data_IF_347159045961
#
_entry.id   IF_347159045961
#
_cell.length_a   1.000
_cell.length_b   1.000
_cell.length_c   1.000
_cell.angle_alpha   90.00
_cell.angle_beta   90.00
_cell.angle_gamma   90.00
#
_symmetry.space_group_name_H-M   'P 1'
#
loop_
_entity.id
_entity.type
_entity.pdbx_description
1 polymer ?
#
# COMPACT_ATOMS: atom_id res chain seq x y z
N UNK A 1 -5.19 15.91 -3.17
CA UNK A 1 -4.06 15.25 -4.51
C UNK A 1 -5.24 15.46 -5.70
N UNK A 2 -4.53 15.33 -6.78
CA UNK A 2 -5.10 15.35 -7.86
C UNK A 2 -5.66 13.69 -8.75
N UNK A 3 -6.37 13.84 -8.97
CA UNK A 3 -7.21 12.42 -9.59
C UNK A 3 -6.31 11.32 -10.50
N UNK A 4 -5.52 11.72 -11.24
CA UNK A 4 -4.25 11.03 -12.19
C UNK A 4 -3.46 10.67 -11.13
N UNK A 5 -2.75 12.09 -10.34
CA UNK A 5 -1.73 11.24 -9.21
C UNK A 5 -2.02 9.77 -8.66
N UNK A 6 -3.42 10.20 -7.83
CA UNK A 6 -3.81 9.05 -6.78
C UNK A 6 -4.33 7.56 -7.78
N UNK A 7 -4.44 7.55 -9.01
CA UNK A 7 -4.11 6.69 -10.20
C UNK A 7 -3.15 6.09 -10.13
N UNK A 8 -1.79 6.65 -10.34
CA UNK A 8 -0.91 6.02 -10.26
C UNK A 8 -0.24 5.81 -8.89
N UNK A 9 -0.72 6.03 -7.46
CA UNK A 9 -0.47 5.75 -6.37
C UNK A 9 -1.67 4.47 -5.79
N UNK A 10 -2.51 4.63 -6.62
CA UNK A 10 -3.50 3.35 -6.12
C UNK A 10 -2.88 1.72 -6.69
N UNK A 11 -2.54 1.77 -8.01
CA UNK A 11 -1.75 1.06 -8.77
C UNK A 11 -0.30 0.11 -8.14
N UNK A 12 0.20 1.64 -6.85
CA UNK A 12 1.65 1.55 -6.62
C UNK A 12 1.54 0.67 -5.42
N UNK A 13 0.24 0.96 -4.39
CA UNK A 13 0.36 1.29 -3.27
C UNK A 13 -0.45 -0.65 -2.61
N UNK A 14 -1.66 -0.22 -3.73
CA UNK A 14 -3.34 -1.04 -3.11
C UNK A 14 -3.84 -2.04 -4.82
N UNK A 15 -2.15 -2.94 -5.07
CA UNK A 15 -2.67 -3.47 -6.36
C UNK A 15 -3.33 -4.57 -6.25
N UNK A 16 -4.00 -4.89 -5.47
CA UNK A 16 -4.95 -6.06 -5.18
C UNK A 16 -6.68 -5.17 -5.33
N UNK A 17 -6.71 -4.31 -5.03
CA UNK A 17 -8.21 -3.53 -5.11
C UNK A 17 -7.87 -2.53 -6.85
N UNK A 18 -9.00 -2.76 -7.51
CA UNK A 18 -9.19 -1.78 -8.88
C UNK A 18 -9.13 -0.54 -8.52
N UNK A 19 -8.27 0.23 -8.91
CA UNK A 19 -7.92 1.95 -8.84
C UNK A 19 -8.76 2.74 -8.86
N UNK A 20 -10.21 2.56 -9.82
CA UNK A 20 -11.98 3.07 -9.78
C UNK A 20 -11.82 2.63 -8.62
N UNK A 21 -12.15 2.06 -7.83
CA UNK A 21 -12.94 1.41 -6.55
C UNK A 21 -12.33 1.98 -5.51
N UNK A 22 -10.82 2.01 -5.56
CA UNK A 22 -10.21 3.25 -4.44
C UNK A 22 -10.31 4.70 -4.69
N UNK A 23 -9.64 5.22 -5.57
CA UNK A 23 -10.42 6.38 -5.92
C UNK A 23 -12.50 6.68 -5.43
N UNK A 24 -12.80 5.91 -5.69
CA UNK A 24 -14.52 6.38 -5.64
C UNK A 24 -14.70 6.13 -4.16
N UNK A 25 -14.07 5.40 -3.12
CA UNK A 25 -13.64 5.55 -1.76
C UNK A 25 -12.82 6.60 -1.43
N UNK A 26 -11.82 6.92 -1.90
CA UNK A 26 -10.93 8.12 -1.38
C UNK A 26 -11.78 9.54 -1.43
N UNK A 27 -13.03 9.68 -2.69
CA UNK A 27 -13.22 11.01 -2.85
C UNK A 27 -14.67 10.65 -2.49
N UNK A 28 -15.38 9.91 -1.42
CA UNK A 28 -16.30 9.66 -1.03
C UNK A 28 -15.78 9.81 0.33
N UNK A 29 -14.55 9.56 0.92
CA UNK A 29 -14.24 9.28 2.34
C UNK A 29 -13.26 11.32 2.88
N UNK A 30 -12.02 11.79 1.87
CA UNK A 30 -11.84 12.65 2.20
C UNK A 30 -11.92 13.67 0.70
N UNK A 31 -12.40 13.35 -0.29
CA UNK A 31 -12.31 14.31 -0.97
C UNK A 31 -11.24 14.27 -2.11
N UNK A 32 -10.02 12.98 -1.51
CA UNK A 32 -8.92 13.26 -1.60
C UNK A 32 -7.68 14.52 -1.10
N UNK A 33 -8.18 14.51 0.13
CA UNK A 33 -7.33 15.35 1.35
C UNK A 33 -6.83 14.34 2.11
N UNK A 34 -4.90 14.22 1.94
CA UNK A 34 -4.56 12.95 2.74
C UNK A 34 -4.57 13.62 4.24
N UNK A 35 -5.13 14.99 4.74
CA UNK A 35 -4.62 15.57 5.91
C UNK A 35 -5.67 15.74 6.78
N UNK A 36 -7.30 15.27 6.35
CA UNK A 36 -8.53 14.79 6.80
C UNK A 36 -8.63 14.21 8.30
N UNK A 37 -9.00 15.01 9.29
CA UNK A 37 -9.05 13.91 10.60
C UNK A 37 -10.43 13.91 10.89
N UNK A 38 -11.31 12.56 11.04
CA UNK A 38 -12.77 12.91 11.18
C UNK A 38 -12.81 12.15 12.95
N UNK A 39 -13.35 13.40 13.85
CA UNK A 39 -13.39 12.70 15.08
C UNK A 39 -14.65 12.13 15.46
N UNK A 40 -15.15 10.71 15.65
CA UNK A 40 -16.20 10.34 15.57
C UNK A 40 -17.08 10.27 17.13
N UNK A 41 -16.41 10.77 17.83
CA UNK A 41 -16.88 11.18 19.35
C UNK A 41 -17.87 12.84 18.80
N UNK A 42 -16.94 13.42 18.41
CA UNK A 42 -17.52 14.62 18.23
C UNK A 42 -18.64 15.33 17.03
N UNK A 43 -18.25 14.28 16.06
CA UNK A 43 -18.78 14.40 14.39
C UNK A 43 -18.53 15.92 14.08
N UNK A 44 -16.86 16.32 13.92
CA UNK A 44 -16.28 17.24 13.75
C UNK A 44 -15.38 16.78 12.33
N UNK A 45 -15.33 17.49 11.25
CA UNK A 45 -13.99 16.89 10.63
C UNK A 45 -13.00 17.99 10.62
N UNK A 46 -12.06 17.85 10.67
CA UNK A 46 -10.39 19.02 10.77
C UNK A 46 -9.90 18.46 9.62
N UNK A 47 -9.70 19.58 8.23
CA UNK A 47 -8.47 19.89 7.53
C UNK A 47 -7.02 20.37 7.57
N UNK A 48 -6.29 19.65 8.18
CA UNK A 48 -4.92 20.11 8.41
C UNK A 48 -4.09 20.37 7.22
N UNK A 49 -3.15 21.30 7.14
CA UNK A 49 -2.05 22.00 6.35
C UNK A 49 -0.75 20.50 6.32
N UNK A 50 -0.43 20.03 7.24
CA UNK A 50 0.56 19.22 7.08
C UNK A 50 -0.20 17.85 8.26
N UNK A 51 0.69 16.81 7.54
CA UNK A 51 0.58 15.11 8.07
C UNK A 51 1.33 15.22 9.53
N UNK A 52 2.04 16.23 10.29
CA UNK A 52 2.70 16.61 11.53
C UNK A 52 1.21 16.82 12.13
N UNK A 53 0.60 18.15 11.99
CA UNK A 53 -0.40 18.50 12.58
C UNK A 53 -1.46 18.02 12.65
N UNK A 54 -2.10 17.05 11.45
CA UNK A 54 -3.20 16.19 11.43
C UNK A 54 -2.91 14.83 12.93
N UNK A 55 -1.60 14.75 12.62
CA UNK A 55 -1.41 13.43 13.23
C UNK A 55 -0.88 14.16 15.11
N UNK A 56 -0.91 14.96 14.68
CA UNK A 56 -0.67 15.66 16.65
C UNK A 56 -2.26 15.86 17.39
N UNK A 57 -2.96 16.22 16.32
CA UNK A 57 -4.45 16.66 16.53
C UNK A 57 -4.94 14.88 16.57
N UNK A 58 -4.99 14.29 16.03
CA UNK A 58 -5.41 12.90 16.67
C UNK A 58 -4.57 12.25 17.44
N UNK A 59 -3.20 12.03 18.03
CA UNK A 59 -2.87 11.41 18.74
C UNK A 59 -3.26 12.25 20.02
N UNK A 60 -3.93 13.77 20.18
CA UNK A 60 -4.72 13.95 21.18
C UNK A 60 -5.80 13.44 21.40
N UNK A 61 -6.69 13.79 20.08
CA UNK A 61 -7.78 12.93 20.48
C UNK A 61 -8.30 11.59 21.12
N UNK A 62 -7.07 10.42 20.37
CA UNK A 62 -6.82 9.24 20.46
C UNK A 62 -6.67 9.45 22.27
N UNK A 63 -5.88 10.12 22.66
CA UNK A 63 -5.40 10.28 24.01
C UNK A 63 -6.52 10.50 25.20
N UNK A 64 -7.65 10.90 24.60
CA UNK A 64 -8.70 11.43 25.44
C UNK A 64 -9.88 10.29 25.16
N UNK A 65 -9.33 9.35 24.50
CA UNK A 65 -11.00 8.15 24.07
C UNK A 65 -11.01 8.41 23.30
N UNK A 66 -11.04 8.90 22.05
CA UNK A 66 -11.79 9.27 20.98
C UNK A 66 -11.92 8.23 19.92
N UNK A 67 -12.58 7.66 18.66
CA UNK A 67 -12.41 7.40 18.16
C UNK A 67 -12.26 8.01 16.59
N UNK A 68 -11.29 8.04 16.02
CA UNK A 68 -10.94 8.90 14.67
C UNK A 68 -10.61 8.28 13.15
N UNK A 69 -11.22 8.53 12.32
CA UNK A 69 -10.49 8.48 11.06
C UNK A 69 -9.95 8.89 10.41
N UNK A 70 -8.87 8.43 9.85
CA UNK A 70 -7.71 9.24 9.68
C UNK A 70 -6.96 9.07 7.75
N UNK A 71 -6.72 10.67 7.92
CA UNK A 71 -6.15 10.46 6.19
C UNK A 71 -7.18 10.34 4.62
N UNK A 72 -6.19 9.85 4.01
CA UNK A 72 -6.49 10.14 2.58
C UNK A 72 -7.52 8.99 2.11
N UNK A 73 -7.60 7.75 3.25
CA UNK A 73 -8.95 6.50 2.62
C UNK A 73 -9.35 6.61 4.32
N UNK A 74 -9.92 7.43 5.02
CA UNK A 74 -9.93 7.73 6.47
C UNK A 74 -10.35 6.25 7.39
N UNK A 75 -8.75 5.68 7.53
CA UNK A 75 -8.74 4.73 8.04
C UNK A 75 -9.11 5.07 9.94
N UNK A 76 -9.97 4.05 10.49
CA UNK A 76 -10.13 4.07 11.41
C UNK A 76 -9.02 3.89 12.75
N UNK A 77 -9.21 4.94 13.68
CA UNK A 77 -8.06 4.55 14.95
C UNK A 77 -7.68 3.43 15.36
N UNK A 78 -9.02 2.59 15.55
CA UNK A 78 -9.11 1.31 15.97
C UNK A 78 -8.24 0.52 15.35
N UNK A 79 -8.49 0.39 13.86
CA UNK A 79 -7.32 -1.00 13.08
C UNK A 79 -6.20 -0.67 13.05
N UNK A 80 -5.61 0.91 13.25
CA UNK A 80 -4.04 0.90 13.43
C UNK A 80 -3.56 -0.37 13.98
N UNK A 81 -3.74 -0.96 14.89
CA UNK A 81 -2.72 -1.57 15.37
C UNK A 81 -2.91 -3.29 15.04
N UNK A 82 -4.12 -3.64 14.80
CA UNK A 82 -4.10 -4.60 13.48
C UNK A 82 -3.46 -4.85 12.11
N UNK A 83 -3.26 -3.05 11.91
CA UNK A 83 -2.26 -3.05 10.56
C UNK A 83 -1.02 -2.73 10.50
N UNK A 84 -0.33 -3.11 12.32
CA UNK A 84 0.51 -2.78 12.10
C UNK A 84 1.37 -0.83 12.26
N UNK A 85 0.52 -0.09 11.94
CA UNK A 85 0.56 1.18 12.08
C UNK A 85 0.34 2.19 13.06
N UNK A 86 0.99 3.38 13.09
CA UNK A 86 1.01 4.45 14.05
C UNK A 86 0.30 5.65 13.27
N UNK A 87 0.18 6.39 14.42
CA UNK A 87 -1.45 7.46 13.97
C UNK A 87 -0.78 8.53 12.80
N UNK A 88 0.91 9.08 12.46
CA UNK A 88 1.35 9.81 11.73
C UNK A 88 1.33 8.76 10.44
N UNK A 89 1.19 7.40 10.64
CA UNK A 89 1.44 6.57 9.01
C UNK A 89 0.56 6.60 8.29
N UNK A 90 -0.90 7.21 9.02
CA UNK A 90 -1.88 7.06 8.10
C UNK A 90 -2.01 8.18 7.92
N UNK A 91 -1.54 9.23 7.73
CA UNK A 91 -1.52 10.37 6.73
C UNK A 91 -0.35 10.42 5.15
N UNK A 92 0.29 9.46 5.11
CA UNK A 92 1.29 9.26 4.45
C UNK A 92 0.17 8.19 3.28
N UNK A 93 -0.03 9.25 1.94
CA UNK A 93 -1.13 8.85 1.06
C UNK A 93 -0.98 7.12 0.39
N UNK A 94 0.06 6.87 0.60
CA UNK A 94 0.48 5.45 -0.48
C UNK A 94 -0.10 4.42 1.00
N UNK A 95 0.26 4.70 2.42
CA UNK A 95 0.14 3.69 3.70
C UNK A 95 -1.22 3.80 3.49
N UNK A 96 -1.97 4.98 3.38
CA UNK A 96 -3.58 5.10 3.47
C UNK A 96 -4.07 3.85 2.72
N UNK A 97 -3.85 4.16 1.38
CA UNK A 97 -4.27 3.42 0.26
C UNK A 97 -3.88 1.88 0.48
N UNK A 98 -3.04 1.18 1.05
CA UNK A 98 -2.24 0.26 1.20
C UNK A 98 -3.35 -0.24 2.67
N UNK A 99 -3.50 0.64 3.32
CA UNK A 99 -3.91 0.35 4.39
C UNK A 99 -5.72 -0.04 4.15
N UNK A 100 -6.89 0.67 2.98
CA UNK A 100 -7.69 0.37 2.74
C UNK A 100 -8.04 -0.66 1.65
N UNK A 101 -6.81 -0.82 1.65
CA UNK A 101 -6.28 -2.40 0.21
C UNK A 101 -6.69 -3.34 1.00
N UNK A 102 -5.70 -3.56 1.97
CA UNK A 102 -5.48 -5.05 3.38
C UNK A 102 -7.47 -5.28 3.76
N UNK A 103 -8.07 -4.07 4.53
CA UNK A 103 -9.48 -4.30 4.61
C UNK A 103 -10.19 -4.30 3.72
N UNK A 104 -10.19 -4.01 2.55
CA UNK A 104 -11.47 -3.83 1.21
C UNK A 104 -11.35 -5.89 1.20
N UNK A 105 -9.99 -5.73 0.65
CA UNK A 105 -9.35 -7.69 0.54
C UNK A 105 -9.62 -8.40 0.98
N UNK A 106 -9.47 -7.78 2.65
CA UNK A 106 -9.84 -9.16 3.88
C UNK A 106 -11.69 -9.39 3.94
N UNK A 107 -12.25 -8.37 3.59
CA UNK A 107 -13.84 -8.22 3.46
C UNK A 107 -14.52 -8.74 2.34
N UNK A 108 -13.33 -8.98 1.26
CA UNK A 108 -14.19 -9.00 -0.13
C UNK A 108 -14.58 -10.66 -0.41
N UNK A 109 -16.00 -11.08 -0.44
CA UNK A 109 -15.82 -12.45 -0.46
C UNK A 109 -16.24 -13.23 -1.86
N UNK A 110 -15.72 -12.40 -2.94
CA UNK A 110 -16.24 -12.87 -4.42
C UNK A 110 -17.44 -13.46 -4.47
N UNK A 111 -17.44 -14.30 -5.79
CA UNK A 111 -18.61 -14.59 -6.24
C UNK A 111 -18.49 -15.09 -7.83
N UNK A 112 -19.25 -16.04 -8.59
CA UNK A 112 -18.81 -16.97 -9.15
C UNK A 112 -19.46 -16.43 -10.79
N UNK A 113 -20.51 -15.18 -10.67
CA UNK A 113 -20.72 -14.44 -11.65
C UNK A 113 -20.31 -12.61 -11.54
N UNK A 114 -20.27 -12.01 -12.22
CA UNK A 114 -20.42 -10.70 -12.27
C UNK A 114 -21.32 -10.25 -11.22
N UNK A 115 -22.40 -10.54 -11.12
CA UNK A 115 -23.53 -9.76 -10.25
C UNK A 115 -23.19 -9.85 -9.41
N UNK A 116 -22.84 -11.61 -8.54
CA UNK A 116 -22.48 -12.15 -7.53
C UNK A 116 -21.09 -11.66 -6.91
N UNK A 117 -20.44 -11.07 -7.38
CA UNK A 117 -18.92 -10.35 -7.48
C UNK A 117 -19.55 -8.62 -7.41
N UNK A 118 -20.18 -8.04 -8.13
CA UNK A 118 -20.99 -6.95 -7.89
C UNK A 118 -21.68 -6.54 -6.76
N UNK A 119 -22.76 -7.88 -6.14
CA UNK A 119 -23.65 -7.53 -4.65
C UNK A 119 -22.16 -7.83 -3.36
N UNK A 120 -21.37 -8.50 -3.89
CA UNK A 120 -20.38 -8.65 -2.45
C UNK A 120 -19.37 -7.63 -2.75
N UNK A 121 -19.10 -7.22 -3.62
CA UNK A 121 -17.85 -5.66 -3.34
C UNK A 121 -18.92 -4.57 -2.92
N UNK A 122 -20.18 -4.61 -3.00
CA UNK A 122 -21.25 -3.51 -2.29
C UNK A 122 -21.65 -3.90 -0.51
N UNK A 123 -21.54 -5.16 -0.37
CA UNK A 123 -21.76 -5.73 0.95
C UNK A 123 -20.22 -5.53 1.79
N UNK A 124 -19.11 -5.42 1.25
CA UNK A 124 -17.86 -4.79 1.47
C UNK A 124 -17.54 -3.41 1.67
N UNK A 125 -17.99 -2.61 0.62
CA UNK A 125 -18.41 -1.42 0.53
C UNK A 125 -18.83 -0.87 2.00
N UNK A 126 -19.99 -1.35 2.52
CA UNK A 126 -20.69 -1.31 3.34
C UNK A 126 -20.13 -1.19 4.90
N UNK A 127 -19.59 -2.56 4.42
CA UNK A 127 -18.54 -2.87 6.02
C UNK A 127 -17.37 -2.23 6.49
N UNK A 128 -16.61 -1.52 5.19
CA UNK A 128 -15.72 -0.59 5.44
C UNK A 128 -16.26 0.20 5.79
N UNK A 129 -17.42 1.07 5.80
CA UNK A 129 -17.98 2.45 6.38
C UNK A 129 -18.63 2.21 7.69
N UNK A 130 -19.06 1.15 8.07
CA UNK A 130 -19.75 0.93 9.11
C UNK A 130 -19.66 -0.15 10.49
N UNK A 131 -18.48 -0.94 9.56
CA UNK A 131 -18.16 -2.58 9.77
C UNK A 131 -19.81 -3.77 9.65
N UNK A 132 -20.50 -3.23 8.99
CA UNK A 132 -21.74 -3.59 9.05
C UNK A 132 -22.12 -3.94 7.63
N UNK A 133 -22.96 -5.21 6.97
CA UNK A 133 -23.38 -5.63 5.68
C UNK A 133 -24.32 -4.90 4.94
N UNK A 134 -25.21 -4.43 6.47
CA UNK A 134 -26.25 -3.27 5.75
C UNK A 134 -26.40 -1.92 5.80
N UNK A 135 -25.66 -1.42 7.13
CA UNK A 135 -26.18 -0.14 7.79
C UNK A 135 -25.13 0.95 6.90
N UNK A 136 -24.21 0.78 5.52
CA UNK A 136 -23.78 1.57 4.94
C UNK A 136 -24.50 1.27 3.43
N UNK A 137 -25.87 0.61 3.26
CA UNK A 137 -26.50 0.97 2.36
C UNK A 137 -27.73 1.75 3.14
N UNK A 138 -28.03 1.36 4.53
CA UNK A 138 -29.38 2.10 4.72
C UNK A 138 -29.00 3.86 5.31
N UNK A 139 -27.84 4.17 5.58
CA UNK A 139 -27.02 5.44 5.66
C UNK A 139 -26.95 6.38 3.97
N UNK A 140 -26.76 5.16 3.01
CA UNK A 140 -26.47 5.80 1.44
C UNK A 140 -25.46 5.89 1.44
N UNK A 141 -24.09 5.32 2.00
CA UNK A 141 -22.92 5.17 1.98
C UNK A 141 -22.10 4.59 0.64
N UNK A 142 -22.77 3.14 0.01
CA UNK A 142 -22.76 2.88 -0.93
C UNK A 142 -22.95 3.37 -1.74
N UNK A 143 -24.76 3.84 -1.90
CA UNK A 143 -24.76 4.65 -3.06
C UNK A 143 -23.90 6.48 -3.67
N UNK A 144 -23.33 6.57 -2.59
CA UNK A 144 -22.51 7.91 -2.94
C UNK A 144 -20.84 7.24 -3.45
N UNK A 145 -20.39 5.93 -2.85
CA UNK A 145 -18.84 5.24 -3.54
C UNK A 145 -19.83 5.50 -4.98
N UNK A 146 -20.57 4.89 -5.25
CA UNK A 146 -20.82 4.21 -6.74
C UNK A 146 -21.39 5.64 -7.58
N UNK A 147 -21.82 6.81 -7.18
CA UNK A 147 -22.48 7.59 -7.45
C UNK A 147 -20.88 8.67 -7.89
N UNK A 148 -19.33 8.14 -7.10
CA UNK A 148 -17.89 8.87 -7.43
C UNK A 148 -17.51 7.99 -8.03
N UNK A 149 -17.99 6.86 -8.22
CA UNK A 149 -17.37 5.85 -9.66
C UNK A 149 -17.91 6.07 -10.67
N UNK A 150 -18.94 6.52 -10.69
CA UNK A 150 -19.68 7.17 -11.94
C UNK A 150 -19.50 8.71 -12.72
N UNK A 151 -18.43 9.34 -12.09
CA UNK A 151 -17.14 10.28 -12.48
C UNK A 151 -16.34 10.18 -12.72
N UNK A 152 -15.36 8.76 -12.68
CA UNK A 152 -14.09 8.31 -13.00
C UNK A 152 -14.27 7.24 -14.63
N UNK A 153 -13.95 7.46 -15.27
CA UNK A 153 -13.90 7.23 -16.87
C UNK A 153 -13.26 5.67 -16.76
N UNK A 154 -14.42 4.96 -16.62
CA UNK A 154 -13.69 3.37 -16.34
C UNK A 154 -12.48 2.74 -17.18
N UNK A 155 -11.78 1.78 -17.01
CA UNK A 155 -10.90 1.28 -18.05
C UNK A 155 -11.99 0.57 -18.90
N UNK A 156 -11.23 0.70 -20.43
CA UNK A 156 -12.18 0.40 -21.57
C UNK A 156 -12.74 -1.62 -21.42
N UNK A 157 -13.53 -1.66 -21.18
CA UNK A 157 -13.89 -3.24 -21.23
C UNK A 157 -13.91 -4.14 -22.07
N UNK A 158 -13.38 -4.64 -22.95
CA UNK A 158 -13.43 -5.36 -24.17
C UNK A 158 -14.16 -6.54 -23.89
N UNK A 159 -15.23 -6.85 -23.32
CA UNK A 159 -15.39 -8.23 -23.02
C UNK A 159 -14.78 -9.24 -23.02
N UNK A 160 -13.44 -9.12 -22.86
CA UNK A 160 -12.17 -10.23 -22.43
C UNK A 160 -12.80 -10.30 -20.86
N UNK A 161 -14.34 -10.48 -20.71
CA UNK A 161 -14.66 -10.90 -19.11
C UNK A 161 -13.70 -12.17 -18.67
N UNK A 162 -13.09 -11.75 -17.63
CA UNK A 162 -12.20 -12.36 -16.42
C UNK A 162 -11.60 -13.71 -16.89
N UNK A 163 -10.86 -13.87 -18.47
CA UNK A 163 -10.60 -14.87 -19.16
C UNK A 163 -9.15 -15.12 -18.30
N UNK A 164 -9.04 -15.15 -17.30
CA UNK A 164 -7.77 -15.43 -16.45
C UNK A 164 -6.54 -14.40 -16.63
N UNK A 165 -6.69 -13.37 -16.28
CA UNK A 165 -5.11 -12.89 -15.44
C UNK A 165 -4.78 -14.06 -14.66
N UNK A 166 -3.79 -14.68 -14.82
CA UNK A 166 -2.98 -15.81 -14.50
C UNK A 166 -2.70 -15.11 -12.80
N UNK A 167 -3.68 -15.50 -11.85
CA UNK A 167 -2.92 -14.58 -10.65
C UNK A 167 -1.37 -14.67 -10.74
N UNK A 168 -0.65 -13.48 -11.01
CA UNK A 168 0.48 -13.25 -11.61
C UNK A 168 1.47 -13.86 -10.54
N UNK A 169 2.50 -14.71 -10.91
CA UNK A 169 2.81 -16.62 -10.28
C UNK A 169 2.75 -15.89 -9.06
N UNK A 170 2.25 -16.47 -8.00
CA UNK A 170 2.56 -15.98 -6.55
C UNK A 170 3.63 -16.89 -6.78
N UNK A 171 4.64 -15.84 -6.15
CA UNK A 171 6.48 -16.13 -6.54
C UNK A 171 5.93 -17.79 -5.60
N UNK A 172 6.22 -19.00 -6.25
CA UNK A 172 6.54 -20.06 -5.59
C UNK A 172 7.49 -19.91 -4.58
N UNK A 173 6.81 -20.45 -2.88
CA UNK A 173 8.03 -20.58 -2.53
C UNK A 173 8.94 -21.81 -2.46
N UNK A 174 9.65 -21.44 -3.61
CA UNK A 174 10.75 -22.85 -3.23
C UNK A 174 11.00 -22.55 -2.37
N UNK A 175 10.74 -23.56 -1.93
CA UNK A 175 11.20 -23.62 -0.22
C UNK A 175 12.69 -23.65 0.33
N UNK A 176 13.12 -21.99 0.48
CA UNK A 176 14.26 -22.15 1.12
C UNK A 176 14.08 -22.83 2.47
N UNK A 177 15.12 -23.28 2.64
CA UNK A 177 15.35 -24.03 3.73
C UNK A 177 15.38 -22.47 5.10
N UNK A 178 14.31 -22.94 6.08
CA UNK A 178 14.24 -21.80 6.62
C UNK A 178 14.94 -22.27 8.05
N UNK A 179 16.23 -21.19 7.77
CA UNK A 179 17.13 -21.08 9.08
C UNK A 179 16.36 -20.65 9.98
N UNK A 180 16.30 -21.44 11.04
CA UNK A 180 15.32 -21.00 12.62
C UNK A 180 16.03 -19.92 13.29
N UNK A 181 17.13 -19.09 12.48
CA UNK A 181 17.90 -18.08 13.37
C UNK A 181 17.55 -16.51 11.80
N UNK A 182 17.16 -17.18 11.10
CA UNK A 182 17.08 -16.12 10.24
C UNK A 182 16.16 -14.93 11.08
N UNK A 183 16.31 -13.71 11.13
CA UNK A 183 15.21 -13.00 11.39
C UNK A 183 13.78 -12.32 10.93
N UNK A 184 12.78 -11.96 11.14
CA UNK A 184 11.69 -12.04 11.09
C UNK A 184 11.50 -11.32 9.64
N UNK A 185 10.35 -11.48 8.80
CA UNK A 185 10.77 -10.60 7.47
C UNK A 185 10.27 -8.90 7.65
N UNK A 186 9.88 -8.51 8.27
CA UNK A 186 9.74 -7.50 8.86
C UNK A 186 10.67 -6.66 9.69
N UNK A 187 12.08 -7.05 9.82
CA UNK A 187 12.96 -6.52 10.58
C UNK A 187 13.97 -6.31 9.13
N UNK A 188 14.07 -5.20 8.58
CA UNK A 188 14.87 -5.01 7.70
C UNK A 188 15.87 -4.83 7.96
N UNK A 189 16.84 -4.20 9.30
CA UNK A 189 17.59 -4.06 10.16
C UNK A 189 18.39 -5.29 9.82
N UNK A 190 17.60 -6.06 10.63
CA UNK A 190 18.55 -7.68 11.46
C UNK A 190 18.93 -8.49 9.81
N UNK A 191 17.79 -8.42 9.04
CA UNK A 191 17.83 -9.19 7.48
C UNK A 191 19.30 -8.87 7.16
N UNK A 192 19.27 -7.28 7.12
CA UNK A 192 20.47 -6.73 6.84
C UNK A 192 22.10 -7.31 7.21
N UNK A 193 22.16 -7.18 8.39
CA UNK A 193 22.91 -7.71 9.34
C UNK A 193 23.27 -9.23 9.14
N UNK A 194 22.05 -10.08 9.52
CA UNK A 194 22.05 -11.51 8.94
C UNK A 194 22.66 -11.65 7.44
N UNK A 195 22.51 -11.37 6.69
CA UNK A 195 22.91 -11.52 5.19
C UNK A 195 24.63 -10.88 5.37
N UNK A 196 25.11 -10.00 6.04
CA UNK A 196 26.47 -10.17 6.29
C UNK A 196 27.36 -10.84 7.21
N UNK A 197 26.29 -11.46 8.00
CA UNK A 197 27.12 -12.45 8.89
C UNK A 197 26.49 -13.65 8.34
N UNK A 198 26.00 -13.89 7.19
CA UNK A 198 25.93 -15.38 6.77
C UNK A 198 27.25 -15.49 5.80
N UNK A 199 27.04 -14.43 4.62
CA UNK A 199 28.20 -14.50 3.67
C UNK A 199 29.81 -14.34 4.38
N UNK A 200 30.24 -13.94 5.35
CA UNK A 200 31.26 -14.26 5.83
C UNK A 200 31.71 -15.54 6.63
N UNK A 201 30.47 -16.15 6.92
CA UNK A 201 30.34 -17.61 7.58
C UNK A 201 30.35 -18.65 6.52
N UNK A 202 29.46 -18.27 5.39
CA UNK A 202 30.57 -18.98 3.78
C UNK A 202 31.86 -18.52 3.47
N UNK A 203 32.39 -17.29 3.59
CA UNK A 203 34.04 -17.51 3.38
C UNK A 203 34.94 -17.72 4.50
N UNK A 204 34.40 -18.06 5.26
CA UNK A 204 34.90 -19.34 6.55
C UNK A 204 35.87 -20.59 6.65
N UNK A 205 34.83 -21.12 5.65
CA UNK A 205 34.85 -22.84 5.46
C UNK A 205 35.04 -23.22 4.74
N UNK A 206 36.09 -22.90 3.85
CA UNK A 206 37.01 -23.20 2.11
C UNK A 206 38.42 -23.18 2.80
N UNK A 207 39.23 -24.28 2.72
CA UNK A 207 40.95 -23.71 2.99
C UNK A 207 41.31 -23.75 2.05
N UNK A 208 41.58 -23.53 0.81
CA UNK A 208 42.54 -22.79 -0.33
C UNK A 208 43.38 -23.08 -1.19
N UNK A 209 43.72 -23.06 -2.81
CA UNK A 209 44.49 -22.98 -4.10
C UNK A 209 43.79 -24.05 -4.66
N UNK A 210 44.19 -24.31 -6.07
CA UNK A 210 44.86 -23.00 -6.82
C UNK A 210 44.01 -23.05 -8.79
N UNK A 211 44.63 -22.12 -9.47
CA UNK A 211 45.63 -21.50 -9.25
C UNK A 211 44.96 -20.32 -10.66
N UNK A 212 45.72 -19.45 -10.84
CA UNK A 212 46.44 -18.53 -11.58
C UNK A 212 47.23 -19.12 -13.41
N UNK A 213 46.69 -18.53 -13.94
CA UNK A 213 47.12 -18.24 -15.60
C UNK A 213 46.77 -17.12 -15.95
N UNK A 214 47.63 -15.79 -15.79
CA UNK A 214 48.50 -15.70 -16.45
C UNK A 214 48.09 -15.21 -18.01
N UNK A 215 48.30 -13.79 -18.73
CA UNK A 215 48.93 -13.33 -19.46
C UNK A 215 49.45 -11.72 -18.96
N UNK A 216 50.31 -10.91 -19.20
CA UNK A 216 51.27 -9.88 -19.17
C UNK A 216 51.15 -8.91 -20.29
N UNK A 217 50.77 -7.60 -19.57
CA UNK A 217 51.28 -6.32 -20.27
C UNK A 217 50.97 -6.29 -22.15
N UNK A 218 50.71 -4.62 -22.39
CA UNK A 218 50.73 -3.66 -23.34
C UNK A 218 50.81 -2.47 -22.37
N UNK A 219 52.05 -1.70 -22.84
CA UNK A 219 52.01 -0.42 -21.96
C UNK A 219 51.74 0.73 -23.02
N UNK A 220 52.35 1.79 -22.78
CA UNK A 220 51.80 3.11 -23.32
C UNK A 220 50.34 3.48 -23.32
N UNK A 221 49.61 5.03 -22.72
CA UNK A 221 50.38 5.93 -22.22
C UNK A 221 49.36 7.16 -22.62
N UNK A 222 49.63 8.18 -21.59
CA UNK A 222 48.79 9.19 -21.83
C UNK A 222 47.53 9.63 -21.15
N UNK A 223 47.54 10.70 -20.24
CA UNK A 223 45.73 11.26 -19.90
C UNK A 223 45.60 12.40 -21.32
N UNK A 224 44.08 12.34 -21.16
CA UNK A 224 43.61 13.95 -21.27
C UNK A 224 42.18 13.51 -21.48
N UNK A 225 41.23 14.30 -20.52
CA UNK A 225 39.84 14.74 -20.38
C UNK A 225 39.42 15.73 -21.84
N UNK A 226 38.02 15.58 -22.62
CA UNK A 226 37.99 17.04 -22.93
C UNK A 226 36.43 17.37 -22.36
N UNK A 227 36.18 18.47 -21.77
CA UNK A 227 35.05 19.26 -21.47
C UNK A 227 34.54 19.47 -23.69
N UNK A 228 33.58 19.88 -23.38
CA UNK A 228 33.27 20.49 -24.86
C UNK A 228 32.04 21.56 -24.60
N UNK A 229 32.07 22.48 -24.82
CA UNK A 229 31.92 23.70 -24.45
C UNK A 229 31.11 24.45 -25.87
N UNK A 230 29.83 25.38 -25.50
CA UNK A 230 29.52 26.22 -25.87
C UNK A 230 29.88 26.10 -27.51
N UNK A 231 28.41 26.09 -28.59
CA UNK A 231 27.68 27.10 -29.41
C UNK A 231 25.82 27.38 -28.70
#
# INVERSE_FOLDING_TARGET
MAIKDFGQLALKCGPNVAPITLASIAQTESGFDPFLVHDNNTKKAFNLETDAEAAELASRLISIGHSVDLGLMQINSHNLPALGLRVQDAFDPCVSIGAASIILSDTYVGGESHEAQQKALRVTISRYNTGDAQRGFTNGYVGKVEASARKVVPALDVGMGQSGVPAAPQPQQVAVPTDPNAPPVWDVWGSFEYSTASDTKKKGNDPRASDAVLFVQARDGSAVFPQLSKE
#
